data_IF_395865755277
#
_entry.id   IF_395865755277
#
_cell.length_a   1.000
_cell.length_b   1.000
_cell.length_c   1.000
_cell.angle_alpha   90.00
_cell.angle_beta   90.00
_cell.angle_gamma   90.00
#
_symmetry.space_group_name_H-M   'P 1'
#
loop_
_entity.id
_entity.type
_entity.pdbx_description
1 polymer ?
#
# COMPACT_ATOMS: atom_id res chain seq x y z
N UNK A 1 -25.43 -25.94 12.08
CA UNK A 1 -24.68 -25.66 10.72
C UNK A 1 -24.05 -24.67 10.60
N UNK A 2 -22.80 -24.76 10.27
CA UNK A 2 -21.66 -24.36 10.19
C UNK A 2 -21.12 -23.19 10.00
N UNK A 3 -21.21 -22.16 10.25
CA UNK A 3 -21.48 -20.66 9.40
C UNK A 3 -19.99 -19.62 9.24
N UNK A 4 -19.25 -20.26 9.94
CA UNK A 4 -17.58 -19.64 9.68
C UNK A 4 -16.18 -20.22 9.55
N UNK A 5 -16.42 -20.97 8.76
CA UNK A 5 -15.41 -22.03 8.36
C UNK A 5 -14.87 -21.42 7.08
N UNK A 6 -15.34 -21.23 6.29
CA UNK A 6 -14.98 -20.85 4.90
C UNK A 6 -14.62 -19.47 4.30
N UNK A 7 -13.75 -18.90 5.04
CA UNK A 7 -13.59 -17.73 4.84
C UNK A 7 -11.89 -17.42 4.90
N UNK A 8 -11.18 -18.34 5.76
CA UNK A 8 -10.26 -18.49 6.12
C UNK A 8 -9.03 -19.37 5.40
N UNK A 9 -9.88 -20.55 5.16
CA UNK A 9 -9.19 -21.89 4.22
C UNK A 9 -9.27 -21.31 2.60
N UNK A 10 -9.59 -20.33 2.17
CA UNK A 10 -9.48 -19.99 1.13
C UNK A 10 -8.55 -18.97 0.70
N UNK A 11 -7.97 -18.33 1.54
CA UNK A 11 -6.93 -17.42 1.06
C UNK A 11 -5.97 -17.38 0.59
N UNK A 12 -5.02 -17.40 -0.60
CA UNK A 12 -4.10 -17.45 -1.23
C UNK A 12 -3.34 -16.33 -0.35
N UNK A 13 -3.38 -14.87 -0.86
CA UNK A 13 -2.51 -14.10 0.10
C UNK A 13 -2.83 -12.82 0.43
N UNK A 14 -2.47 -12.40 1.41
CA UNK A 14 -2.95 -11.11 1.69
C UNK A 14 -1.46 -9.74 2.04
N UNK A 15 -2.34 -8.63 2.12
CA UNK A 15 -1.26 -7.51 2.01
C UNK A 15 -2.37 -6.42 2.84
N UNK A 16 -1.08 -5.79 3.36
CA UNK A 16 -1.43 -4.99 4.28
C UNK A 16 -0.10 -3.66 4.36
N UNK A 17 -0.63 -2.50 4.00
CA UNK A 17 -0.01 -1.37 4.28
C UNK A 17 0.06 -0.96 5.88
N UNK A 18 1.41 -0.88 6.53
CA UNK A 18 1.18 -0.63 7.49
C UNK A 18 1.82 0.89 8.17
N UNK A 19 2.45 1.45 7.37
CA UNK A 19 2.84 2.38 7.44
C UNK A 19 3.26 3.26 6.31
N UNK A 20 3.27 4.59 5.95
CA UNK A 20 3.47 5.47 4.87
C UNK A 20 4.09 6.67 5.96
N UNK A 21 5.33 6.98 5.37
CA UNK A 21 5.97 8.01 5.59
C UNK A 21 6.68 9.48 4.68
N UNK A 22 6.32 10.34 4.87
CA UNK A 22 6.26 11.16 3.84
C UNK A 22 7.28 12.26 3.99
N UNK A 23 8.64 12.31 3.38
CA UNK A 23 9.68 13.27 3.63
C UNK A 23 9.79 14.91 2.20
N UNK A 24 8.95 15.95 3.13
CA UNK A 24 8.82 16.69 1.66
C UNK A 24 10.25 17.67 1.82
N UNK A 25 11.21 18.00 0.97
CA UNK A 25 12.26 18.98 0.88
C UNK A 25 11.58 20.42 -0.25
N UNK A 26 11.29 21.03 1.09
CA UNK A 26 10.80 22.11 0.02
C UNK A 26 12.12 23.46 -0.25
N UNK A 27 11.86 23.70 -1.74
CA UNK A 27 12.90 24.46 -1.74
C UNK A 27 12.31 25.36 -2.72
N UNK A 28 12.99 26.73 -2.38
CA UNK A 28 11.91 28.13 -2.62
C UNK A 28 10.82 28.38 -3.65
N UNK A 29 10.87 28.14 -4.81
CA UNK A 29 10.80 28.22 -6.67
C UNK A 29 10.57 26.40 -6.90
N UNK A 30 10.93 26.05 -6.49
CA UNK A 30 11.49 24.56 -7.15
C UNK A 30 9.94 23.63 -7.12
N UNK A 31 9.65 22.98 -7.60
CA UNK A 31 8.95 21.71 -7.56
C UNK A 31 9.02 20.88 -6.26
N UNK A 32 8.31 20.23 -5.37
CA UNK A 32 7.94 19.69 -3.95
C UNK A 32 8.58 18.26 -4.27
N UNK A 33 9.72 17.94 -4.19
CA UNK A 33 10.60 16.95 -4.10
C UNK A 33 10.10 16.10 -2.73
N UNK A 34 9.21 14.88 -3.07
CA UNK A 34 8.54 13.97 -1.69
C UNK A 34 9.53 12.73 -2.11
N UNK A 35 10.16 12.61 -0.95
CA UNK A 35 10.56 11.34 -0.65
C UNK A 35 9.56 10.40 0.38
N UNK A 36 9.32 9.24 -0.13
CA UNK A 36 8.37 8.66 0.33
C UNK A 36 8.87 7.01 0.82
N UNK A 37 8.47 6.72 1.93
CA UNK A 37 8.99 5.06 2.77
C UNK A 37 7.45 4.62 3.19
N UNK A 38 7.29 3.71 2.47
CA UNK A 38 6.28 2.93 2.37
C UNK A 38 6.50 0.93 3.18
N UNK A 39 5.98 0.98 4.59
CA UNK A 39 6.31 -0.44 4.97
C UNK A 39 4.57 -1.54 5.15
N UNK A 40 5.40 -2.54 4.09
CA UNK A 40 4.15 -3.77 3.44
C UNK A 40 4.70 -4.81 4.69
N UNK A 41 3.07 -5.05 4.81
CA UNK A 41 2.83 -7.01 5.40
C UNK A 41 2.45 -7.68 4.79
N UNK A 42 2.78 -8.89 4.48
CA UNK A 42 1.89 -9.65 3.62
C UNK A 42 2.14 -10.90 5.14
N UNK A 43 1.07 -12.03 3.85
CA UNK A 43 0.67 -12.70 4.53
C UNK A 43 0.74 -13.89 3.38
N UNK A 44 0.92 -15.07 3.69
CA UNK A 44 0.94 -16.34 3.13
C UNK A 44 -0.02 -17.39 3.61
N UNK A 45 -1.32 -17.51 2.96
CA UNK A 45 -2.74 -17.77 3.31
C UNK A 45 -2.33 -19.98 2.57
N UNK A 46 -3.46 -20.14 3.37
CA UNK A 46 -3.14 -21.73 2.93
C UNK A 46 -3.37 -22.52 2.12
N UNK A 47 -4.20 -21.38 0.72
CA UNK A 47 -4.22 -21.91 -0.76
C UNK A 47 -2.56 -21.39 -1.41
N UNK A 48 -1.70 -20.96 -0.90
CA UNK A 48 -1.19 -20.61 -1.58
C UNK A 48 0.46 -21.65 -1.93
N UNK A 49 0.13 -21.78 -3.34
CA UNK A 49 1.17 -22.63 -3.81
C UNK A 49 2.41 -22.30 -4.01
N UNK A 50 2.96 -21.40 -3.98
CA UNK A 50 3.98 -20.48 -4.10
C UNK A 50 4.82 -19.41 -2.99
N UNK A 51 6.10 -19.69 -2.75
CA UNK A 51 6.20 -18.88 -1.25
C UNK A 51 6.63 -17.55 -2.04
N UNK A 52 6.39 -17.30 -2.75
CA UNK A 52 6.75 -15.64 -3.76
C UNK A 52 5.00 -14.97 -4.07
N UNK A 53 5.01 -13.90 -4.32
CA UNK A 53 3.88 -13.16 -4.94
C UNK A 53 4.27 -11.64 -4.95
N UNK A 54 3.59 -11.40 -6.11
CA UNK A 54 3.97 -9.55 -6.56
C UNK A 54 2.76 -8.84 -6.20
N UNK A 55 2.70 -8.29 -5.24
CA UNK A 55 1.52 -6.82 -5.18
C UNK A 55 1.35 -5.82 -6.24
N UNK A 56 0.73 -5.30 -6.83
CA UNK A 56 0.75 -3.93 -7.64
C UNK A 56 0.03 -3.61 -6.55
N UNK A 57 0.67 -1.89 -6.53
CA UNK A 57 0.31 -1.05 -5.58
C UNK A 57 0.52 0.44 -6.67
N UNK A 58 -0.18 1.39 -6.20
CA UNK A 58 -0.29 2.75 -6.72
C UNK A 58 -0.16 3.74 -5.32
N UNK A 59 0.95 5.17 -5.87
CA UNK A 59 1.24 6.31 -5.28
C UNK A 59 0.24 6.99 -6.32
N UNK A 60 -0.53 8.18 -5.48
CA UNK A 60 -1.18 8.99 -5.90
C UNK A 60 -1.27 10.72 -4.97
N UNK A 61 -1.05 11.55 -6.33
CA UNK A 61 -0.88 13.17 -5.24
C UNK A 61 -2.43 13.33 -5.59
N UNK A 62 -2.96 13.85 -4.66
CA UNK A 62 -4.56 14.16 -4.60
C UNK A 62 -4.04 15.58 -4.04
N UNK A 63 -4.92 16.69 -4.78
CA UNK A 63 -5.45 18.09 -3.68
C UNK A 63 -6.40 17.12 -2.56
N UNK A 64 -6.62 17.91 -1.71
CA UNK A 64 -7.75 17.88 -0.44
C UNK A 64 -9.21 17.84 -0.95
N UNK A 65 -9.41 18.18 -2.65
CA UNK A 65 -10.77 18.11 -3.03
C UNK A 65 -10.71 16.98 -3.16
N UNK A 66 -10.17 15.66 -3.37
CA UNK A 66 -9.99 14.43 -3.94
C UNK A 66 -9.52 14.66 -5.25
N UNK A 67 -9.15 15.61 -5.89
CA UNK A 67 -8.61 15.82 -7.50
C UNK A 67 -6.94 15.02 -7.46
N UNK A 68 -7.43 13.91 -8.27
CA UNK A 68 -6.18 13.44 -8.78
C UNK A 68 -5.00 14.24 -9.62
N UNK A 69 -3.66 14.60 -9.54
CA UNK A 69 -2.92 15.37 -9.64
C UNK A 69 -2.19 14.27 -10.28
N UNK A 70 -1.57 13.49 -9.90
CA UNK A 70 -0.87 12.25 -10.53
C UNK A 70 -0.72 11.17 -10.15
N UNK A 71 -0.72 10.19 -10.82
CA UNK A 71 -0.66 8.93 -10.19
C UNK A 71 0.22 7.99 -10.90
N UNK A 72 1.09 6.85 -9.94
CA UNK A 72 1.76 5.92 -11.05
C UNK A 72 1.31 4.68 -10.66
N UNK A 73 1.93 3.50 -11.13
CA UNK A 73 1.61 1.97 -10.32
C UNK A 73 3.06 1.24 -10.02
N UNK A 74 3.06 0.82 -9.19
CA UNK A 74 4.28 0.32 -8.89
C UNK A 74 4.35 -1.32 -8.30
N UNK A 75 5.49 -2.16 -8.40
CA UNK A 75 5.20 -3.70 -7.90
C UNK A 75 6.24 -3.58 -6.86
N UNK A 76 5.47 -4.55 -5.64
CA UNK A 76 6.09 -4.98 -4.15
C UNK A 76 6.28 -6.50 -4.62
N UNK A 77 7.49 -7.46 -4.34
CA UNK A 77 7.51 -8.98 -4.15
C UNK A 77 7.58 -9.33 -2.75
N UNK A 78 6.65 -10.19 -2.65
CA UNK A 78 6.93 -10.61 -0.88
C UNK A 78 7.88 -12.00 -1.56
N UNK A 79 8.41 -12.14 -0.34
CA UNK A 79 9.34 -13.70 -0.47
C UNK A 79 9.11 -14.40 0.81
N UNK A 80 8.11 -15.12 1.27
CA UNK A 80 7.67 -16.28 2.57
C UNK A 80 8.95 -16.65 2.71
N UNK A 81 9.32 -17.22 1.98
CA UNK A 81 10.56 -18.51 1.83
C UNK A 81 10.09 -19.65 2.20
N UNK A 82 10.55 -19.83 3.56
CA UNK A 82 9.87 -20.97 4.79
C UNK A 82 8.87 -20.44 5.71
N UNK A 83 8.56 -19.02 6.16
CA UNK A 83 7.46 -18.42 6.80
C UNK A 83 6.38 -18.54 5.82
N UNK A 84 5.20 -17.81 6.77
CA UNK A 84 4.01 -17.59 5.96
C UNK A 84 4.06 -15.91 6.32
N UNK A 85 5.02 -15.01 6.82
CA UNK A 85 4.57 -13.77 6.86
C UNK A 85 6.00 -13.53 6.33
N UNK A 86 5.62 -12.06 5.43
CA UNK A 86 6.95 -11.29 4.95
C UNK A 86 6.73 -9.80 5.44
N UNK A 87 8.06 -8.75 5.38
CA UNK A 87 7.69 -7.40 5.35
C UNK A 87 8.87 -7.01 4.18
N UNK A 88 8.29 -5.41 3.75
CA UNK A 88 8.95 -4.98 2.87
C UNK A 88 8.76 -3.45 3.49
N UNK A 89 9.89 -2.71 2.91
CA UNK A 89 10.41 -1.59 2.71
C UNK A 89 10.32 -0.87 1.40
N UNK A 90 9.73 -0.45 0.90
CA UNK A 90 9.57 0.57 -0.87
C UNK A 90 9.98 2.28 0.33
N UNK A 91 11.44 2.49 -0.84
CA UNK A 91 11.69 3.62 -0.77
C UNK A 91 11.89 4.59 -2.40
N UNK A 92 10.64 5.51 -1.99
CA UNK A 92 10.35 6.29 -3.52
C UNK A 92 11.17 7.53 -3.66
N UNK A 93 12.06 7.92 -4.02
CA UNK A 93 12.98 9.12 -4.54
C UNK A 93 12.12 10.28 -5.68
N UNK A 94 12.47 11.54 -5.36
CA UNK A 94 11.86 11.90 -6.36
C UNK A 94 10.76 12.03 -6.66
N UNK A 95 9.81 11.83 -5.96
CA UNK A 95 8.64 12.03 -6.55
C UNK A 95 8.05 13.96 -6.37
N UNK A 96 7.88 14.25 -7.87
CA UNK A 96 7.98 15.57 -8.39
C UNK A 96 6.38 16.17 -7.96
N UNK A 97 6.27 16.87 -6.70
CA UNK A 97 4.76 16.99 -6.76
C UNK A 97 5.09 18.63 -7.71
N UNK A 98 3.99 18.97 -8.92
CA UNK A 98 3.90 19.86 -9.65
C UNK A 98 3.54 21.04 -9.07
N UNK A 99 3.99 22.38 -9.03
CA UNK A 99 3.42 23.71 -8.00
C UNK A 99 2.68 24.04 -9.15
N UNK A 100 1.25 24.19 -8.87
CA UNK A 100 0.25 24.37 -9.76
C UNK A 100 0.27 25.72 -9.46
N UNK A 101 0.72 26.67 -8.55
CA UNK A 101 0.55 28.22 -8.56
C UNK A 101 1.60 28.67 -7.28
N UNK A 102 2.37 29.78 -7.87
CA UNK A 102 3.13 30.32 -6.51
C UNK A 102 1.90 30.45 -5.35
N UNK A 103 1.16 30.63 -5.60
CA UNK A 103 -0.20 30.98 -4.09
C UNK A 103 -0.60 29.88 -3.83
N UNK A 104 -0.54 29.01 -4.70
CA UNK A 104 -0.84 27.38 -3.72
C UNK A 104 0.18 27.13 -3.07
N UNK A 105 0.32 27.71 -1.76
CA UNK A 105 1.04 26.77 -0.63
C UNK A 105 1.49 25.53 -0.68
N UNK A 106 2.34 24.74 -0.51
CA UNK A 106 2.82 23.42 -0.71
C UNK A 106 1.98 22.51 0.57
N UNK A 107 1.04 23.10 1.37
CA UNK A 107 0.33 22.08 2.36
C UNK A 107 -0.75 22.01 1.88
N UNK A 108 -1.92 21.82 0.36
CA UNK A 108 -2.52 21.36 0.03
C UNK A 108 -2.94 20.24 -0.86
N UNK A 109 -1.76 19.02 -0.95
CA UNK A 109 -1.68 17.96 -0.87
C UNK A 109 -2.21 16.95 -0.03
N UNK A 110 -2.40 15.91 -0.50
CA UNK A 110 -2.53 14.50 0.14
C UNK A 110 -2.03 13.62 -1.14
N UNK A 111 -1.21 12.38 -0.23
CA UNK A 111 -0.30 11.42 -0.63
C UNK A 111 -1.35 10.32 -0.05
N UNK A 112 -1.65 9.12 -1.12
CA UNK A 112 -2.43 8.16 -1.18
C UNK A 112 -1.89 6.89 -2.00
N UNK A 113 -1.90 6.07 -0.88
CA UNK A 113 -0.80 4.71 -1.25
C UNK A 113 -2.33 3.35 -1.12
N UNK A 114 -2.13 2.49 -2.44
CA UNK A 114 -3.18 1.71 -2.08
C UNK A 114 -2.68 0.95 -3.22
N UNK A 115 -3.04 -1.01 -2.38
CA UNK A 115 -3.07 -1.76 -3.34
C UNK A 115 -3.76 -1.53 -5.15
N UNK A 116 -2.96 -1.89 -5.99
CA UNK A 116 -4.55 -2.51 -7.05
C UNK A 116 -5.03 -3.27 -6.92
N UNK A 117 -6.66 -3.24 -6.61
CA UNK A 117 -7.19 -4.55 -6.25
C UNK A 117 -7.53 -4.69 -8.00
N UNK A 118 -8.10 -6.58 -7.81
CA UNK A 118 -9.43 -6.51 -8.56
C UNK A 118 -10.68 -6.89 -8.16
N UNK A 119 -11.79 -6.36 -9.71
CA UNK A 119 -13.41 -6.65 -8.45
C UNK A 119 -13.33 -7.09 -8.11
N UNK A 120 -12.82 -8.60 -8.00
CA UNK A 120 -13.46 -9.61 -6.68
C UNK A 120 -12.54 -9.36 -4.90
N UNK A 121 -11.12 -8.92 -5.35
CA UNK A 121 -10.21 -8.69 -3.68
C UNK A 121 -11.37 -7.42 -3.28
N UNK A 122 -11.34 -6.34 -4.09
CA UNK A 122 -12.17 -4.88 -4.14
C UNK A 122 -13.60 -5.15 -3.30
N UNK A 123 -14.45 -6.56 -3.44
CA UNK A 123 -15.84 -6.89 -3.45
C UNK A 123 -15.54 -7.86 -1.54
N UNK A 124 -14.42 -8.46 -1.72
CA UNK A 124 -13.77 -9.09 -0.56
C UNK A 124 -13.61 -8.07 0.42
N UNK A 125 -12.91 -7.05 0.08
CA UNK A 125 -12.33 -6.04 1.06
C UNK A 125 -13.47 -5.12 2.01
N UNK A 126 -14.55 -4.88 0.76
CA UNK A 126 -16.11 -3.86 0.89
C UNK A 126 -16.49 -4.49 2.21
N UNK A 127 -16.60 -5.91 2.44
CA UNK A 127 -17.23 -6.51 2.92
C UNK A 127 -16.59 -6.53 4.77
N UNK A 128 -15.73 -5.80 4.84
CA UNK A 128 -15.14 -5.59 6.36
C UNK A 128 -14.26 -6.63 6.71
N UNK A 129 -14.28 -7.28 5.96
CA UNK A 129 -13.13 -8.89 6.54
C UNK A 129 -11.84 -8.17 6.24
N UNK A 130 -11.30 -7.27 7.36
CA UNK A 130 -9.58 -7.43 7.75
C UNK A 130 -9.54 -8.65 8.26
N UNK A 131 -8.16 -9.21 7.71
CA UNK A 131 -7.31 -10.19 7.67
C UNK A 131 -5.89 -9.51 8.23
N UNK A 132 -5.78 -9.67 9.79
CA UNK A 132 -4.44 -9.37 10.13
C UNK A 132 -4.36 -10.74 10.83
N UNK A 133 -2.78 -11.34 9.55
CA UNK A 133 -2.33 -12.42 9.96
C UNK A 133 -1.31 -11.46 11.29
N UNK A 134 -1.86 -11.94 12.79
CA UNK A 134 -0.69 -11.34 13.51
C UNK A 134 0.43 -11.52 13.58
N UNK A 135 1.30 -10.50 12.66
CA UNK A 135 2.57 -10.60 13.04
C UNK A 135 3.32 -10.22 14.22
N UNK A 136 2.55 -10.34 15.71
CA UNK A 136 3.26 -9.90 17.01
C UNK A 136 2.45 -11.08 17.94
N UNK A 137 2.33 -11.72 18.31
CA UNK A 137 2.85 -13.02 19.63
C UNK A 137 3.78 -13.73 19.95
N UNK A 138 5.09 -13.29 19.53
CA UNK A 138 6.13 -13.91 20.03
C UNK A 138 6.57 -13.10 21.70
N UNK A 139 6.42 -13.32 22.62
CA UNK A 139 6.52 -13.92 24.03
C UNK A 139 5.49 -14.33 24.71
#
# INVERSE_FOLDING_TARGET
MTEGGTRFSDITYTGEITNVNVICRYVEDQPVRAELEIDFAFGKGPQATSNSHQYQYWVAVTRRSSKVLAKEYFAVDADFGGSTVDGSREVLQDIIIPRADDTISGANFEIVVGFQLTDEELAFNREGRRFRLDAASGS
#
